data_IF_222388574078
#
_entry.id   IF_222388574078
#
_cell.length_a   1.000
_cell.length_b   1.000
_cell.length_c   1.000
_cell.angle_alpha   90.00
_cell.angle_beta   90.00
_cell.angle_gamma   90.00
#
_symmetry.space_group_name_H-M   'P 1'
#
loop_
_entity.id
_entity.type
_entity.pdbx_description
1 polymer ?
#
# COMPACT_ATOMS: atom_id res chain seq x y z
N UNK A 1 8.26 -48.47 -9.70
CA UNK A 1 7.10 -47.71 -8.92
C UNK A 1 7.69 -47.18 -7.78
N UNK A 2 8.69 -47.62 -7.21
CA UNK A 2 8.82 -47.03 -5.67
C UNK A 2 9.46 -45.66 -6.26
N UNK A 3 10.46 -45.60 -6.86
CA UNK A 3 10.98 -44.06 -7.22
C UNK A 3 10.32 -42.97 -7.93
N UNK A 4 9.20 -43.50 -8.29
CA UNK A 4 7.82 -42.22 -8.56
C UNK A 4 7.33 -41.66 -7.33
N UNK A 5 6.84 -43.02 -6.44
CA UNK A 5 6.71 -42.61 -5.55
C UNK A 5 7.03 -41.48 -4.23
N UNK A 6 8.58 -41.31 -4.39
CA UNK A 6 9.17 -40.66 -4.04
C UNK A 6 9.67 -39.02 -4.74
N UNK A 7 9.67 -39.46 -6.15
CA UNK A 7 9.39 -38.47 -6.72
C UNK A 7 8.31 -36.83 -6.80
N UNK A 8 6.68 -37.97 -6.95
CA UNK A 8 5.88 -37.28 -6.68
C UNK A 8 5.40 -36.73 -4.76
N UNK A 9 6.37 -37.61 -3.66
CA UNK A 9 6.26 -36.92 -2.85
C UNK A 9 6.79 -35.83 -3.09
N UNK A 10 8.17 -35.64 -3.03
CA UNK A 10 8.44 -34.35 -2.73
C UNK A 10 8.48 -33.22 -3.81
N UNK A 11 7.12 -33.69 -4.62
CA UNK A 11 6.74 -32.25 -5.63
C UNK A 11 5.51 -32.23 -4.70
N UNK A 12 4.78 -32.72 -4.37
CA UNK A 12 3.65 -32.08 -3.24
C UNK A 12 4.48 -31.67 -2.32
N UNK A 13 5.56 -32.20 -1.46
CA UNK A 13 5.84 -31.19 -0.46
C UNK A 13 6.58 -29.86 -0.54
N UNK A 14 6.71 -30.00 -1.99
CA UNK A 14 7.14 -28.89 -2.33
C UNK A 14 6.65 -27.62 -2.91
N UNK A 15 5.43 -27.98 -3.45
CA UNK A 15 4.41 -27.56 -4.02
C UNK A 15 3.40 -26.56 -2.82
N UNK A 16 3.10 -27.73 -1.27
CA UNK A 16 2.80 -27.53 -0.19
C UNK A 16 3.30 -26.25 0.60
N UNK A 17 4.60 -25.91 0.45
CA UNK A 17 5.75 -25.45 1.22
C UNK A 17 5.70 -23.50 0.09
N UNK A 18 5.85 -24.04 -0.76
CA UNK A 18 5.39 -22.54 -1.87
C UNK A 18 3.56 -22.22 -1.34
N UNK A 19 2.90 -22.92 -1.26
CA UNK A 19 1.90 -22.83 -1.02
C UNK A 19 1.69 -21.80 0.14
N UNK A 20 2.23 -22.67 1.43
CA UNK A 20 2.20 -21.86 2.34
C UNK A 20 3.11 -20.61 2.82
N UNK A 21 4.54 -20.44 1.91
CA UNK A 21 4.98 -19.11 1.79
C UNK A 21 4.24 -18.25 1.12
N UNK A 22 3.58 -18.16 -0.26
CA UNK A 22 2.68 -17.62 -0.25
C UNK A 22 1.21 -16.77 0.35
N UNK A 23 0.66 -17.74 1.18
CA UNK A 23 -0.04 -17.60 2.07
C UNK A 23 0.37 -16.71 3.31
N UNK A 24 1.29 -16.99 3.86
CA UNK A 24 2.18 -16.02 4.98
C UNK A 24 2.74 -14.95 4.19
N UNK A 25 3.10 -14.62 3.00
CA UNK A 25 3.03 -13.26 2.00
C UNK A 25 1.95 -12.53 2.00
N UNK A 26 0.91 -13.04 1.91
CA UNK A 26 -0.57 -12.02 1.40
C UNK A 26 -1.07 -11.71 2.87
N UNK A 27 -1.19 -13.20 3.71
CA UNK A 27 -1.88 -12.51 5.05
C UNK A 27 -1.21 -12.06 6.10
N UNK A 28 0.61 -12.81 6.59
CA UNK A 28 1.07 -12.08 7.64
C UNK A 28 2.12 -10.46 7.62
N UNK A 29 2.57 -10.55 6.11
CA UNK A 29 3.18 -9.42 6.00
C UNK A 29 2.93 -8.36 6.26
N UNK A 30 1.52 -8.32 5.42
CA UNK A 30 0.43 -7.11 5.70
C UNK A 30 -0.11 -6.69 6.91
N UNK A 31 -0.15 -7.53 7.49
CA UNK A 31 -0.59 -7.33 9.07
C UNK A 31 0.40 -6.75 9.75
N UNK A 32 1.73 -7.43 9.26
CA UNK A 32 2.91 -7.11 10.74
C UNK A 32 3.28 -5.04 9.92
N UNK A 33 3.30 -4.83 8.57
CA UNK A 33 3.41 -3.88 8.02
C UNK A 33 1.83 -2.90 8.35
N UNK A 34 1.38 -3.09 8.63
CA UNK A 34 0.10 -2.61 9.22
C UNK A 34 0.15 -1.92 10.81
N UNK A 35 0.27 -3.32 11.90
CA UNK A 35 0.74 -2.98 12.80
C UNK A 35 1.76 -2.13 13.45
N UNK A 36 3.06 -2.12 12.69
CA UNK A 36 4.48 -0.93 12.22
C UNK A 36 3.85 0.03 12.16
N UNK A 37 3.17 0.45 11.07
CA UNK A 37 2.48 2.22 10.83
C UNK A 37 1.76 2.52 11.92
N UNK A 38 0.71 1.48 12.59
CA UNK A 38 -0.09 2.08 13.25
C UNK A 38 0.75 2.11 15.02
N UNK A 39 1.95 1.69 15.01
CA UNK A 39 2.84 1.80 16.24
C UNK A 39 3.13 3.38 15.94
N UNK A 40 3.65 3.37 15.15
CA UNK A 40 4.12 5.12 14.53
C UNK A 40 3.49 6.14 14.57
N UNK A 41 1.91 5.68 15.20
CA UNK A 41 0.99 6.34 15.01
C UNK A 41 0.04 6.49 13.35
N UNK A 42 0.24 6.45 12.87
CA UNK A 42 -0.24 6.01 11.67
C UNK A 42 -1.32 4.93 11.32
N UNK A 43 -2.56 5.27 11.33
CA UNK A 43 -3.66 4.47 11.00
C UNK A 43 -3.75 4.69 9.31
N UNK A 44 -3.52 3.47 8.58
CA UNK A 44 -3.82 3.42 7.20
C UNK A 44 -4.98 2.91 6.77
N UNK A 45 -5.50 3.21 6.05
CA UNK A 45 -6.56 2.19 5.75
C UNK A 45 -6.37 0.48 5.81
N UNK A 46 -7.60 -0.05 5.98
CA UNK A 46 -7.56 -1.82 5.93
C UNK A 46 -7.14 -2.48 4.92
N UNK A 47 -6.30 -3.20 5.14
CA UNK A 47 -5.69 -3.78 4.54
C UNK A 47 -6.91 -4.89 3.51
N UNK A 48 -6.59 -5.45 2.13
CA UNK A 48 -7.71 -5.80 1.19
C UNK A 48 -7.12 -6.38 0.28
N UNK A 49 -7.57 -8.11 0.07
CA UNK A 49 -6.45 -8.51 -0.98
C UNK A 49 -6.53 -8.29 -2.37
N UNK A 50 -7.20 -8.01 -3.37
CA UNK A 50 -8.15 -8.14 -4.61
C UNK A 50 -7.66 -6.89 -5.04
N UNK A 51 -8.50 -5.73 -4.77
CA UNK A 51 -8.85 -4.67 -4.83
C UNK A 51 -7.95 -3.38 -4.72
N UNK A 52 -7.44 -3.84 -3.44
CA UNK A 52 -6.89 -2.87 -2.25
C UNK A 52 -8.10 -1.78 -1.76
N UNK A 53 -7.52 -0.47 -1.78
CA UNK A 53 -7.90 0.28 -1.83
C UNK A 53 -8.55 1.26 -2.73
N UNK A 54 -7.82 1.05 -3.92
CA UNK A 54 -8.11 2.05 -5.44
C UNK A 54 -10.12 1.85 -5.75
N UNK A 55 -10.63 1.18 -5.29
CA UNK A 55 -11.95 1.89 -5.71
C UNK A 55 -12.63 3.29 -4.51
N UNK A 56 -11.49 2.89 -3.57
CA UNK A 56 -11.99 4.16 -2.44
C UNK A 56 -11.21 5.43 -2.77
N UNK A 57 -9.71 4.94 -3.56
CA UNK A 57 -9.34 6.78 -3.99
C UNK A 57 -10.13 6.87 -5.35
N UNK A 58 -10.19 6.13 -6.29
CA UNK A 58 -11.28 6.64 -7.28
C UNK A 58 -12.16 7.14 -7.23
N UNK A 59 -13.29 6.98 -6.22
CA UNK A 59 -14.04 7.60 -5.50
C UNK A 59 -14.20 9.12 -4.68
N UNK A 60 -13.13 9.19 -3.97
CA UNK A 60 -12.39 10.26 -3.79
C UNK A 60 -12.06 11.83 -4.78
N UNK A 61 -11.15 11.01 -5.86
CA UNK A 61 -10.58 11.43 -6.66
C UNK A 61 -11.33 11.70 -8.07
N UNK A 62 -12.89 11.77 -7.82
CA UNK A 62 -13.79 11.58 -8.80
C UNK A 62 -14.56 12.77 -8.02
N UNK A 63 -15.18 13.24 -6.85
CA UNK A 63 -15.48 14.01 -5.90
C UNK A 63 -14.86 15.17 -5.92
N UNK A 64 -13.39 15.45 -6.15
CA UNK A 64 -12.59 16.37 -6.74
C UNK A 64 -12.92 16.90 -7.85
N UNK A 65 -12.81 16.25 -8.68
CA UNK A 65 -12.95 16.37 -9.75
C UNK A 65 -14.28 17.31 -10.34
N UNK A 66 -14.97 16.77 -9.53
CA UNK A 66 -16.54 17.09 -9.80
C UNK A 66 -16.82 18.78 -9.48
N UNK A 67 -15.63 18.77 -8.44
CA UNK A 67 -15.54 20.29 -7.98
C UNK A 67 -14.85 21.26 -8.97
N UNK A 68 -15.71 22.71 -8.99
CA UNK A 68 -15.12 23.53 -9.86
C UNK A 68 -13.52 23.94 -9.60
N UNK A 69 -12.34 24.26 -10.91
CA UNK A 69 -10.87 24.14 -10.92
C UNK A 69 -10.97 25.34 -9.79
N UNK A 70 -10.35 25.05 -8.21
CA UNK A 70 -10.01 25.99 -7.49
C UNK A 70 -8.89 27.12 -8.43
N UNK A 71 -8.66 28.34 -8.03
CA UNK A 71 -7.99 29.37 -8.84
C UNK A 71 -6.97 29.32 -7.60
N UNK A 72 -5.67 28.34 -7.24
CA UNK A 72 -4.95 27.94 -6.06
C UNK A 72 -3.89 27.27 -6.73
N UNK A 73 -2.79 27.86 -6.66
CA UNK A 73 -1.76 26.51 -6.32
C UNK A 73 -1.64 25.48 -5.66
N UNK A 74 -2.49 25.21 -4.91
CA UNK A 74 -2.90 23.43 -4.16
C UNK A 74 -3.71 22.71 -4.76
N UNK A 75 -3.43 22.16 -5.49
CA UNK A 75 -3.37 21.10 -6.40
C UNK A 75 -3.44 19.48 -6.11
N UNK A 76 -2.72 19.48 -4.83
CA UNK A 76 -2.79 17.94 -4.37
C UNK A 76 -3.96 17.83 -3.55
N UNK A 77 -5.11 18.16 -3.48
CA UNK A 77 -6.16 17.16 -3.15
C UNK A 77 -6.94 16.92 -4.31
N UNK A 78 -6.91 17.14 -5.37
CA UNK A 78 -7.27 17.31 -6.85
C UNK A 78 -6.50 15.92 -7.72
N UNK A 79 -5.08 15.91 -7.34
CA UNK A 79 -4.43 15.23 -8.03
C UNK A 79 -4.50 13.86 -7.17
N UNK A 80 -4.07 14.19 -6.02
CA UNK A 80 -3.94 12.97 -4.81
C UNK A 80 -4.52 12.89 -3.92
N UNK A 81 -5.84 13.01 -3.06
CA UNK A 81 -6.64 13.27 -2.51
C UNK A 81 -6.27 12.79 -1.38
N UNK A 82 -5.99 11.39 -1.37
CA UNK A 82 -5.75 10.39 -0.09
C UNK A 82 -4.19 10.90 0.34
N UNK A 83 -3.50 11.41 -0.19
CA UNK A 83 -2.38 12.04 0.22
C UNK A 83 -2.55 13.54 0.68
N UNK A 84 -3.18 13.95 0.48
CA UNK A 84 -3.69 15.34 0.67
C UNK A 84 -4.58 15.03 2.58
N UNK A 85 -4.99 14.52 2.66
CA UNK A 85 -5.82 13.73 3.65
C UNK A 85 -5.18 12.99 5.03
N UNK A 86 -3.82 11.96 4.32
CA UNK A 86 -3.20 11.15 5.13
C UNK A 86 -1.35 12.85 5.78
N UNK A 87 -1.26 13.54 4.41
CA UNK A 87 -1.05 15.10 4.90
C UNK A 87 -1.36 15.85 6.24
N UNK A 88 -2.68 16.10 6.16
CA UNK A 88 -3.46 16.54 7.42
C UNK A 88 -3.83 15.63 8.52
N UNK A 89 -4.25 14.41 8.70
CA UNK A 89 -4.00 13.63 9.62
C UNK A 89 -2.49 13.40 10.51
N UNK A 90 -1.52 13.54 9.80
CA UNK A 90 -0.33 12.81 10.73
C UNK A 90 0.75 13.15 10.21
N UNK A 91 0.78 14.73 9.13
CA UNK A 91 1.92 15.73 9.34
C UNK A 91 3.08 15.26 9.08
N UNK A 92 4.00 15.63 9.81
CA UNK A 92 5.39 15.42 9.60
C UNK A 92 5.30 13.83 9.19
N UNK A 93 4.82 13.22 10.80
CA UNK A 93 4.91 11.46 10.50
C UNK A 93 4.95 11.07 9.62
N UNK A 94 4.03 11.35 8.52
CA UNK A 94 3.59 11.13 7.18
C UNK A 94 4.67 11.51 5.91
N UNK A 95 4.87 12.85 6.08
CA UNK A 95 6.24 13.67 5.73
C UNK A 95 7.50 12.93 5.95
N UNK A 96 8.03 11.99 6.83
CA UNK A 96 9.10 11.19 6.59
C UNK A 96 8.89 9.72 6.18
N UNK A 97 7.89 9.41 5.97
CA UNK A 97 7.49 8.37 5.26
C UNK A 97 7.33 7.67 3.74
N UNK A 98 6.67 9.31 3.27
CA UNK A 98 6.38 9.67 1.67
C UNK A 98 7.61 9.88 0.95
N UNK A 99 8.65 10.30 1.67
CA UNK A 99 10.06 10.13 1.05
C UNK A 99 10.43 8.87 0.78
N UNK A 100 10.01 7.64 1.74
CA UNK A 100 10.77 6.77 0.80
C UNK A 100 10.31 6.01 -0.39
N UNK A 101 8.84 6.70 -0.56
CA UNK A 101 7.68 6.07 -1.30
C UNK A 101 7.73 6.95 -2.74
N UNK A 102 8.36 7.92 -3.08
CA UNK A 102 8.90 8.37 -3.85
C UNK A 102 9.61 9.56 -4.12
N UNK A 103 11.06 9.17 -4.47
CA UNK A 103 12.58 9.67 -4.38
C UNK A 103 12.70 10.66 -5.31
N UNK A 104 11.66 10.81 -6.62
CA UNK A 104 11.78 11.72 -7.83
C UNK A 104 11.08 13.22 -7.42
N UNK A 105 10.78 13.15 -6.27
CA UNK A 105 10.16 14.94 -6.13
C UNK A 105 10.18 15.20 -4.56
N UNK A 106 11.51 14.59 -3.81
CA UNK A 106 12.93 15.12 -3.17
C UNK A 106 12.62 16.74 -3.16
N UNK A 107 11.91 18.11 -2.50
CA UNK A 107 12.02 19.27 -2.66
C UNK A 107 13.00 19.44 -2.53
N UNK A 108 13.88 19.21 -1.35
CA UNK A 108 15.20 19.39 -0.92
C UNK A 108 16.10 19.20 -2.13
N UNK A 109 16.34 18.89 -3.65
CA UNK A 109 16.76 18.30 -4.47
C UNK A 109 16.58 18.95 -5.41
N UNK A 110 15.98 20.57 -5.46
CA UNK A 110 15.01 21.03 -6.43
C UNK A 110 15.53 22.42 -5.58
N UNK A 111 16.89 22.82 -5.11
CA UNK A 111 17.11 24.15 -4.74
C UNK A 111 18.52 24.31 -5.27
#
# INVERSE_FOLDING_TARGET
MESAVWVLAAACTGLLLLLLKVATAIWWKPLQVKKYFESQGIRGPPYRVFNGNTPDITRMINEEKCKPMPFSHDILPRVFPHYHQWSKAYGEKWAQHRRIINPAFHMDLLK
#
